data_IF_904777983092
#
_entry.id   IF_904777983092
#
_cell.length_a   1.000
_cell.length_b   1.000
_cell.length_c   1.000
_cell.angle_alpha   90.00
_cell.angle_beta   90.00
_cell.angle_gamma   90.00
#
_symmetry.space_group_name_H-M   'P 1'
#
loop_
_entity.id
_entity.type
_entity.pdbx_description
1 polymer ?
#
# COMPACT_ATOMS: atom_id res chain seq x y z
N UNK A 1 3.68 -7.46 43.89
CA UNK A 1 3.89 -6.44 42.45
C UNK A 1 4.45 -6.78 41.32
N UNK A 2 4.24 -6.65 39.97
CA UNK A 2 4.23 -7.59 38.93
C UNK A 2 4.00 -9.11 38.15
N UNK A 3 2.98 -9.33 38.14
CA UNK A 3 2.75 -10.38 36.81
C UNK A 3 1.66 -10.10 36.16
N UNK A 4 2.08 -9.00 35.07
CA UNK A 4 0.89 -8.74 34.13
C UNK A 4 1.61 -7.86 32.86
N UNK A 5 2.16 -9.19 31.86
CA UNK A 5 2.30 -8.80 30.75
C UNK A 5 3.16 -9.92 29.97
N UNK A 6 2.24 -10.52 29.66
CA UNK A 6 2.04 -11.86 28.81
C UNK A 6 0.36 -12.36 28.16
N UNK A 7 -0.42 -11.29 27.92
CA UNK A 7 -1.55 -11.53 27.56
C UNK A 7 -1.87 -10.21 26.35
N UNK A 8 -1.33 -10.61 25.00
CA UNK A 8 -1.84 -9.05 24.16
C UNK A 8 -1.35 -9.45 22.51
N UNK A 9 -1.07 -10.72 22.33
CA UNK A 9 -1.16 -11.43 20.60
C UNK A 9 -1.77 -12.70 20.49
N UNK A 10 -3.01 -12.85 21.27
CA UNK A 10 -4.51 -13.77 21.06
C UNK A 10 -5.83 -12.71 20.29
N UNK A 11 -5.52 -11.41 19.41
CA UNK A 11 -6.32 -10.86 18.90
C UNK A 11 -6.29 -12.05 17.74
N UNK A 12 -7.66 -12.63 17.46
CA UNK A 12 -7.59 -13.07 16.45
C UNK A 12 -8.20 -12.13 15.00
N UNK A 13 -7.54 -11.28 14.62
CA UNK A 13 -7.30 -10.70 13.67
C UNK A 13 -8.45 -11.39 12.38
N UNK A 14 -9.73 -11.71 12.63
CA UNK A 14 -10.90 -12.34 11.43
C UNK A 14 -10.88 -10.77 10.31
N UNK A 15 -9.42 -10.43 9.82
CA UNK A 15 -9.99 -9.42 8.61
C UNK A 15 -10.37 -10.42 7.35
N UNK A 16 -12.00 -10.49 7.80
CA UNK A 16 -12.46 -11.29 6.54
C UNK A 16 -12.11 -11.38 4.59
N UNK A 17 -11.39 -12.03 4.46
CA UNK A 17 -11.24 -12.13 3.35
C UNK A 17 -11.96 -12.22 1.94
N UNK A 18 -11.87 -11.90 1.08
CA UNK A 18 -12.87 -13.22 -0.09
C UNK A 18 -12.34 -13.96 -0.42
N UNK A 19 -12.61 -15.68 -0.08
CA UNK A 19 -12.61 -17.21 0.01
C UNK A 19 -10.94 -16.94 -1.11
N UNK A 20 -10.43 -17.19 0.15
CA UNK A 20 -8.35 -17.78 -1.33
C UNK A 20 -8.51 -18.93 -1.05
N UNK A 21 -8.79 -19.28 -2.83
CA UNK A 21 -8.47 -20.96 -2.98
C UNK A 21 -6.65 -21.29 -2.83
N UNK A 22 -6.31 -21.90 -2.45
CA UNK A 22 -5.09 -22.77 -1.84
C UNK A 22 -4.08 -22.39 -3.98
N UNK A 23 -3.16 -22.05 -3.74
CA UNK A 23 -2.30 -21.27 -4.72
C UNK A 23 -2.10 -22.42 -5.66
N UNK A 24 -2.46 -22.58 -6.70
CA UNK A 24 -1.77 -22.82 -8.14
C UNK A 24 -1.96 -22.66 -9.06
N UNK A 25 -1.32 -21.89 -9.82
CA UNK A 25 -1.45 -20.79 -11.20
C UNK A 25 -0.54 -20.75 -11.94
N UNK A 26 0.14 -21.65 -13.10
CA UNK A 26 1.10 -21.34 -14.06
C UNK A 26 0.87 -20.09 -14.88
N UNK A 27 1.71 -19.18 -14.69
CA UNK A 27 1.79 -17.73 -15.79
C UNK A 27 2.49 -18.54 -17.01
N UNK A 28 1.47 -18.62 -18.30
CA UNK A 28 2.42 -18.28 -19.31
C UNK A 28 2.74 -16.77 -19.87
N UNK A 29 4.26 -16.88 -20.23
CA UNK A 29 4.84 -15.96 -20.64
C UNK A 29 4.53 -15.66 -22.11
N UNK A 30 3.74 -14.62 -22.50
CA UNK A 30 4.02 -13.97 -23.63
C UNK A 30 4.72 -12.24 -23.36
N UNK A 31 5.36 -12.15 -24.04
CA UNK A 31 6.10 -10.86 -23.87
C UNK A 31 6.14 -10.32 -25.60
N UNK A 32 5.84 -8.83 -25.76
CA UNK A 32 6.10 -8.47 -26.96
C UNK A 32 5.49 -7.24 -26.97
N UNK A 33 6.37 -6.07 -26.30
CA UNK A 33 6.99 -5.10 -27.51
C UNK A 33 7.40 -3.95 -27.41
N UNK A 34 8.42 -3.22 -27.76
CA UNK A 34 9.45 -1.97 -27.33
C UNK A 34 9.24 -0.79 -27.11
N UNK A 35 9.57 0.01 -26.54
CA UNK A 35 9.01 1.39 -26.18
C UNK A 35 10.49 1.99 -26.25
N UNK A 36 11.74 3.19 -26.70
CA UNK A 36 12.74 3.44 -26.77
C UNK A 36 12.81 4.60 -25.80
N UNK A 37 12.82 3.81 -24.47
CA UNK A 37 13.43 4.96 -23.52
C UNK A 37 14.40 4.27 -22.44
N UNK A 38 14.66 3.17 -22.85
CA UNK A 38 15.58 2.03 -22.21
C UNK A 38 16.63 1.59 -21.53
N UNK A 39 17.67 2.23 -22.32
CA UNK A 39 19.21 1.74 -21.75
C UNK A 39 19.84 1.89 -20.59
N UNK A 40 19.45 3.18 -19.92
CA UNK A 40 20.19 2.71 -18.80
C UNK A 40 19.64 2.55 -17.73
N UNK A 41 17.71 1.88 -17.52
CA UNK A 41 16.77 1.87 -16.76
C UNK A 41 17.23 0.39 -16.37
N UNK A 42 17.50 -0.46 -17.85
CA UNK A 42 17.95 -1.62 -18.50
C UNK A 42 19.42 -2.34 -17.58
N UNK A 43 20.04 -1.23 -17.79
CA UNK A 43 21.42 -1.86 -16.47
C UNK A 43 21.03 -1.88 -14.98
N UNK A 44 20.71 -1.20 -14.53
CA UNK A 44 19.87 -0.90 -13.38
C UNK A 44 19.25 -2.17 -12.77
N UNK A 45 18.27 -2.79 -13.79
CA UNK A 45 17.39 -3.60 -13.60
C UNK A 45 18.49 -5.58 -13.78
N UNK A 46 19.03 -5.24 -14.60
CA UNK A 46 19.88 -6.49 -15.18
C UNK A 46 20.73 -6.15 -14.04
N UNK A 47 21.16 -5.76 -13.12
CA UNK A 47 22.29 -6.07 -12.18
C UNK A 47 21.94 -5.78 -10.46
N UNK A 48 20.56 -5.67 -10.95
CA UNK A 48 20.12 -5.94 -9.13
C UNK A 48 19.12 -7.75 -9.01
N UNK A 49 18.56 -7.94 -10.47
CA UNK A 49 18.34 -9.01 -10.54
C UNK A 49 19.96 -10.20 -10.67
N UNK A 50 20.65 -9.93 -11.61
CA UNK A 50 21.95 -10.00 -10.95
C UNK A 50 22.53 -11.11 -9.68
N UNK A 51 22.43 -9.48 -8.92
CA UNK A 51 22.84 -9.29 -7.97
C UNK A 51 22.11 -10.71 -7.17
N UNK A 52 20.78 -10.62 -7.04
CA UNK A 52 20.15 -11.28 -6.20
C UNK A 52 20.24 -12.69 -6.26
N UNK A 53 20.28 -12.75 -7.61
CA UNK A 53 20.40 -14.28 -8.36
C UNK A 53 21.83 -15.06 -7.74
N UNK A 54 22.77 -13.88 -7.50
CA UNK A 54 24.01 -14.47 -6.81
C UNK A 54 23.63 -14.35 -5.16
N UNK A 55 23.48 -13.55 -5.20
CA UNK A 55 22.93 -14.26 -3.55
C UNK A 55 22.21 -15.44 -2.90
N UNK A 56 21.24 -15.68 -3.31
CA UNK A 56 20.61 -16.70 -3.25
C UNK A 56 21.81 -18.06 -3.55
N UNK A 57 22.67 -17.91 -4.20
CA UNK A 57 23.55 -18.97 -4.05
C UNK A 57 24.76 -18.98 -3.47
N UNK A 58 24.98 -18.06 -2.55
CA UNK A 58 26.42 -17.45 -1.87
C UNK A 58 25.99 -18.31 -0.65
N UNK A 59 27.11 -18.57 -0.22
CA UNK A 59 27.21 -19.69 1.15
C UNK A 59 28.52 -19.15 2.01
N UNK A 60 28.04 -18.11 3.12
CA UNK A 60 27.53 -18.39 3.83
C UNK A 60 25.96 -17.35 3.14
N UNK A 61 24.71 -17.75 3.47
CA UNK A 61 23.76 -16.78 2.65
C UNK A 61 23.77 -15.22 3.31
N UNK A 62 23.59 -14.09 2.39
CA UNK A 62 23.69 -12.84 2.71
C UNK A 62 22.64 -12.81 3.48
N UNK A 63 22.58 -11.62 4.36
CA UNK A 63 21.31 -11.24 5.54
C UNK A 63 19.89 -10.35 4.47
N UNK A 64 18.59 -11.03 5.13
CA UNK A 64 17.54 -10.51 3.98
C UNK A 64 17.50 -8.98 4.28
N UNK A 65 17.95 -8.27 5.41
CA UNK A 65 18.33 -6.75 4.15
C UNK A 65 19.01 -6.43 2.92
N UNK A 66 19.64 -7.32 2.83
CA UNK A 66 20.19 -6.93 1.65
C UNK A 66 19.75 -7.34 0.20
N UNK A 67 18.93 -8.23 0.36
CA UNK A 67 17.31 -9.08 -0.38
C UNK A 67 16.27 -8.01 -0.55
N UNK A 68 15.79 -7.10 0.65
CA UNK A 68 14.89 -6.21 0.80
C UNK A 68 15.67 -4.86 0.20
N UNK A 69 16.74 -4.90 0.19
CA UNK A 69 17.46 -2.87 -0.41
C UNK A 69 17.13 -3.16 -2.23
N UNK A 70 17.58 -4.65 -2.32
CA UNK A 70 17.02 -5.08 -4.27
C UNK A 70 15.79 -5.09 -4.33
N UNK A 71 15.06 -5.78 -3.79
CA UNK A 71 13.68 -5.43 -3.91
C UNK A 71 12.89 -4.06 -4.23
N UNK A 72 13.42 -3.53 -3.45
CA UNK A 72 13.38 -2.16 -2.74
C UNK A 72 13.59 -1.23 -4.07
N UNK A 73 14.99 -1.26 -4.71
CA UNK A 73 15.35 -0.76 -5.71
C UNK A 73 14.36 -0.40 -7.26
N UNK A 74 13.67 -2.39 -7.40
CA UNK A 74 12.94 -2.56 -8.25
C UNK A 74 11.87 -1.97 -8.40
N UNK A 75 10.91 -1.87 -7.13
CA UNK A 75 9.45 -1.52 -6.81
C UNK A 75 10.05 0.26 -7.27
N UNK A 76 11.04 0.85 -6.52
CA UNK A 76 11.37 1.73 -7.00
C UNK A 76 11.15 2.47 -8.99
N UNK A 77 12.06 1.16 -9.14
CA UNK A 77 11.63 1.52 -10.87
C UNK A 77 10.97 0.83 -11.33
N UNK A 78 9.44 0.36 -10.87
CA UNK A 78 8.49 -0.14 -11.03
C UNK A 78 8.23 -1.45 -12.03
N UNK A 79 9.05 -2.57 -11.30
CA UNK A 79 9.80 -3.88 -12.04
C UNK A 79 9.09 -4.84 -11.24
N UNK A 80 7.22 -4.80 -10.81
CA UNK A 80 6.92 -5.04 -9.70
C UNK A 80 6.21 -6.45 -10.27
N UNK A 81 6.55 -6.98 -11.58
CA UNK A 81 6.43 -8.66 -11.68
C UNK A 81 7.70 -9.30 -11.66
N UNK A 82 8.68 -8.62 -11.63
CA UNK A 82 10.22 -8.89 -11.18
C UNK A 82 10.27 -9.24 -9.40
N UNK A 83 9.84 -7.93 -8.97
CA UNK A 83 9.78 -8.39 -7.79
C UNK A 83 8.78 -9.58 -7.06
N UNK A 84 7.66 -9.76 -7.62
CA UNK A 84 6.76 -11.31 -7.47
C UNK A 84 7.65 -12.37 -7.75
N UNK A 85 8.18 -12.17 -9.02
CA UNK A 85 9.07 -14.03 -9.08
C UNK A 85 10.42 -14.01 -7.99
N UNK A 86 11.39 -12.66 -7.85
CA UNK A 86 12.10 -13.04 -6.81
C UNK A 86 11.62 -13.37 -5.08
N UNK A 87 10.67 -12.68 -4.93
CA UNK A 87 9.92 -13.26 -3.58
C UNK A 87 9.91 -14.52 -3.80
N UNK A 88 9.06 -14.98 -5.16
CA UNK A 88 8.83 -16.45 -5.11
C UNK A 88 10.12 -17.42 -5.29
N UNK A 89 10.95 -17.23 -5.75
CA UNK A 89 12.70 -17.83 -6.06
C UNK A 89 13.29 -17.86 -4.56
N UNK A 90 13.22 -16.94 -3.77
CA UNK A 90 13.45 -17.15 -2.24
C UNK A 90 13.26 -18.60 -1.34
N UNK A 91 12.01 -18.23 -1.86
CA UNK A 91 10.86 -19.09 -1.21
C UNK A 91 11.22 -20.61 -1.84
N UNK A 92 11.97 -20.48 -2.77
CA UNK A 92 11.68 -22.22 -3.63
C UNK A 92 12.85 -22.41 -3.18
N UNK A 93 14.12 -21.57 -3.00
CA UNK A 93 15.49 -21.72 -2.44
C UNK A 93 15.37 -22.33 -0.79
N UNK A 94 14.44 -21.91 0.11
CA UNK A 94 14.00 -22.42 1.81
C UNK A 94 14.65 -21.37 2.06
N UNK A 95 14.41 -20.03 1.43
CA UNK A 95 14.67 -18.86 2.10
C UNK A 95 13.56 -17.79 2.17
N UNK A 96 13.20 -17.37 3.62
CA UNK A 96 12.14 -16.58 4.04
C UNK A 96 11.88 -15.17 4.03
N UNK A 97 10.88 -14.51 2.99
CA UNK A 97 11.07 -13.12 2.92
C UNK A 97 10.99 -12.54 4.39
N UNK A 98 11.42 -11.64 4.94
CA UNK A 98 11.62 -10.84 6.50
C UNK A 98 10.08 -9.61 5.80
N UNK A 99 9.88 -8.86 7.09
CA UNK A 99 8.22 -7.84 6.71
C UNK A 99 8.88 -7.05 5.78
N UNK A 100 9.67 -6.42 5.92
CA UNK A 100 10.50 -5.55 4.88
C UNK A 100 10.04 -6.04 3.40
N UNK A 101 10.53 -6.98 2.77
CA UNK A 101 10.27 -8.06 1.81
C UNK A 101 8.87 -8.22 1.46
N UNK A 102 8.13 -8.73 2.77
CA UNK A 102 7.03 -8.96 2.13
C UNK A 102 6.00 -7.91 2.09
N UNK A 103 6.26 -6.73 3.07
CA UNK A 103 5.65 -5.62 2.38
C UNK A 103 5.75 -4.76 1.08
N UNK A 104 6.77 -5.00 0.65
CA UNK A 104 7.49 -4.86 -0.82
C UNK A 104 6.29 -5.53 -1.78
N UNK A 105 6.09 -6.77 -1.60
CA UNK A 105 5.68 -8.00 -2.39
C UNK A 105 4.30 -7.54 -2.34
N UNK A 106 3.44 -7.06 -1.01
CA UNK A 106 2.02 -6.75 -0.93
C UNK A 106 1.89 -5.50 -1.71
N UNK A 107 2.73 -4.40 -1.86
CA UNK A 107 2.92 -3.21 -2.21
C UNK A 107 2.42 -3.73 -4.39
N UNK A 108 4.17 -4.22 -4.43
CA UNK A 108 3.97 -5.04 -5.93
C UNK A 108 2.17 -5.83 -6.42
N UNK A 109 2.36 -6.64 -5.60
CA UNK A 109 1.01 -6.97 -6.24
C UNK A 109 -0.36 -6.03 -6.29
N UNK A 110 -0.50 -5.01 -5.48
CA UNK A 110 -1.71 -3.48 -5.46
C UNK A 110 -1.51 -3.26 -6.77
N UNK A 111 0.24 -3.09 -7.36
CA UNK A 111 0.10 -1.91 -8.26
C UNK A 111 0.55 -2.59 -9.24
N UNK A 112 -0.16 -4.66 -9.70
CA UNK A 112 -0.06 -5.33 -10.37
C UNK A 112 -1.69 -5.30 -10.68
N UNK A 113 -2.29 -4.45 -9.72
CA UNK A 113 -4.37 -4.84 -9.34
C UNK A 113 -4.29 -6.10 -9.19
N UNK A 114 -3.55 -6.97 -8.38
CA UNK A 114 -3.59 -8.43 -7.75
C UNK A 114 -3.21 -8.16 -6.39
N UNK A 115 -4.99 -7.24 -6.05
CA UNK A 115 -5.22 -6.69 -4.33
C UNK A 115 -5.85 -8.47 -3.43
N UNK A 116 -6.30 -9.31 -4.01
CA UNK A 116 -6.30 -10.51 -3.58
C UNK A 116 -5.19 -11.40 -3.34
N UNK A 117 -3.95 -11.18 -3.65
CA UNK A 117 -3.00 -11.62 -3.46
C UNK A 117 -2.09 -10.92 -2.21
N UNK A 118 -2.17 -9.96 -2.59
CA UNK A 118 -1.69 -8.69 -1.72
C UNK A 118 -2.50 -8.97 -0.24
N UNK A 119 -4.13 -9.72 -0.11
CA UNK A 119 -4.26 -10.05 1.21
C UNK A 119 -3.71 -11.15 1.66
N UNK A 120 -3.33 -12.22 0.91
CA UNK A 120 -2.94 -13.47 0.95
C UNK A 120 -1.85 -13.15 1.83
N UNK A 121 -0.54 -12.09 1.37
CA UNK A 121 0.88 -11.47 1.90
C UNK A 121 0.56 -10.80 2.93
N UNK A 122 -0.72 -10.69 3.45
CA UNK A 122 -1.13 -9.97 4.73
C UNK A 122 -1.47 -10.83 5.99
N UNK A 123 -2.11 -11.91 5.41
CA UNK A 123 -2.33 -13.43 6.00
C UNK A 123 -0.89 -14.39 6.43
N UNK A 124 -0.01 -14.09 5.39
CA UNK A 124 1.50 -14.49 5.70
C UNK A 124 2.11 -13.80 7.07
N UNK A 125 1.90 -12.59 6.86
CA UNK A 125 2.66 -11.54 7.69
C UNK A 125 1.84 -11.77 8.38
N UNK A 126 0.37 -11.84 9.02
CA UNK A 126 -0.09 -12.34 10.45
C UNK A 126 0.39 -13.62 11.14
N UNK A 127 0.29 -14.92 9.85
CA UNK A 127 0.83 -16.08 10.42
C UNK A 127 1.74 -16.17 11.24
N UNK A 128 3.12 -15.31 10.83
CA UNK A 128 4.38 -15.49 11.12
C UNK A 128 4.74 -14.41 12.52
N UNK A 129 3.53 -13.89 12.88
CA UNK A 129 3.42 -12.82 13.78
C UNK A 129 4.12 -11.79 14.23
N UNK A 130 4.34 -11.13 12.96
CA UNK A 130 4.66 -10.10 12.59
C UNK A 130 3.49 -8.97 12.87
N UNK A 131 3.79 -8.08 13.47
CA UNK A 131 2.45 -6.51 13.92
C UNK A 131 2.54 -6.05 12.71
N UNK A 132 1.21 -5.79 12.40
CA UNK A 132 0.84 -5.25 10.97
C UNK A 132 1.56 -3.57 11.78
N UNK A 133 1.26 -2.50 10.39
CA UNK A 133 1.93 -1.44 11.13
C UNK A 133 0.70 -0.65 10.03
N UNK A 134 0.72 0.95 9.96
CA UNK A 134 -0.05 1.66 9.48
C UNK A 134 0.38 1.38 8.13
N UNK A 135 1.47 1.90 7.58
CA UNK A 135 2.04 1.74 6.35
C UNK A 135 1.33 0.10 5.34
N UNK A 136 1.18 -1.19 6.06
CA UNK A 136 0.96 -2.45 5.60
C UNK A 136 -0.55 -2.02 5.63
N UNK A 137 -1.63 -1.37 6.52
CA UNK A 137 -2.67 -1.53 6.37
C UNK A 137 -2.84 -0.32 5.10
N UNK A 138 -1.77 0.88 4.85
CA UNK A 138 -2.25 1.63 3.53
C UNK A 138 -2.05 1.18 2.24
N UNK A 139 -0.50 0.40 2.20
CA UNK A 139 -0.95 -0.33 0.87
C UNK A 139 -1.64 -0.71 0.57
N UNK A 140 -3.11 -1.93 1.70
CA UNK A 140 -3.63 -2.60 0.78
C UNK A 140 -5.29 -1.42 0.37
N UNK A 141 -5.29 -0.65 1.54
CA UNK A 141 -6.29 0.87 1.48
C UNK A 141 -6.03 0.76 -0.86
N UNK A 142 -4.49 1.58 -0.40
CA UNK A 142 -4.23 2.23 -1.92
C UNK A 142 -4.20 1.26 -2.55
N UNK A 143 -4.39 -0.35 -2.99
CA UNK A 143 -4.50 -1.27 -3.54
C UNK A 143 -5.64 -1.77 -4.45
N UNK A 144 -6.66 -0.77 -3.00
CA UNK A 144 -8.25 -1.49 -3.23
C UNK A 144 -8.60 -0.16 -4.27
N UNK A 145 -7.85 1.05 -3.71
CA UNK A 145 -8.32 2.39 -4.47
C UNK A 145 -8.22 2.38 -6.41
N UNK A 146 -6.51 1.66 -6.31
CA UNK A 146 -6.29 1.66 -7.55
C UNK A 146 -6.79 0.53 -8.58
N UNK A 147 -7.48 0.14 -7.64
CA UNK A 147 -8.82 -1.10 -8.25
C UNK A 147 -10.08 -0.73 -8.55
N UNK A 148 -9.82 0.68 -8.43
CA UNK A 148 -11.06 1.31 -8.54
C UNK A 148 -12.35 0.47 -7.65
N UNK A 149 -12.03 -0.05 -6.44
CA UNK A 149 -13.10 -0.91 -5.40
C UNK A 149 -13.10 -0.18 -3.93
N UNK A 150 -13.28 1.10 -4.68
CA UNK A 150 -13.47 2.07 -2.97
C UNK A 150 -14.20 1.71 -2.10
N UNK A 151 -15.78 1.12 -2.68
CA UNK A 151 -16.18 0.77 -1.10
C UNK A 151 -15.60 -0.44 -0.58
N UNK A 152 -14.97 -1.34 -1.33
CA UNK A 152 -14.63 -2.73 -0.16
C UNK A 152 -12.83 -1.71 0.78
N UNK A 153 -12.38 -0.58 -0.25
CA UNK A 153 -11.16 0.36 0.48
C UNK A 153 -11.93 0.94 1.58
N UNK A 154 -13.10 1.72 1.57
CA UNK A 154 -13.79 2.10 2.79
C UNK A 154 -14.64 0.91 4.02
N UNK A 155 -14.74 -0.28 3.49
CA UNK A 155 -15.18 -0.88 4.28
C UNK A 155 -14.16 -1.75 4.75
N UNK A 156 -12.66 -2.02 4.83
CA UNK A 156 -11.34 -1.74 5.37
C UNK A 156 -11.32 -1.21 6.28
N UNK A 157 -11.08 -0.11 5.63
CA UNK A 157 -10.54 1.04 6.42
C UNK A 157 -11.61 1.34 7.63
N UNK A 158 -12.37 0.79 7.65
CA UNK A 158 -13.76 1.21 9.09
C UNK A 158 -14.09 -0.11 9.88
N UNK A 159 -13.38 -1.54 9.19
CA UNK A 159 -12.62 -2.49 10.36
C UNK A 159 -11.67 -1.99 10.89
N UNK A 160 -10.12 -1.65 10.28
CA UNK A 160 -8.92 -1.56 10.79
C UNK A 160 -9.12 -0.39 11.87
N UNK A 161 -9.72 0.69 11.65
CA UNK A 161 -10.24 1.43 12.38
C UNK A 161 -10.76 0.81 13.60
N UNK A 162 -12.03 -0.07 13.77
CA UNK A 162 -12.51 -0.38 14.63
C UNK A 162 -11.80 -1.79 15.87
N UNK A 163 -10.81 -2.09 14.83
CA UNK A 163 -10.20 -2.84 15.62
C UNK A 163 -8.41 -1.94 16.72
N UNK A 164 -8.76 -0.76 16.57
CA UNK A 164 -7.70 0.22 17.30
C UNK A 164 -6.59 0.71 16.33
N UNK A 165 -6.95 0.07 15.13
CA UNK A 165 -5.40 0.70 14.79
C UNK A 165 -5.65 2.50 14.07
N UNK A 166 -4.92 2.92 14.41
CA UNK A 166 -4.91 4.49 14.15
C UNK A 166 -4.07 4.73 12.65
N UNK A 167 -4.55 4.97 11.05
CA UNK A 167 -4.56 5.39 9.57
C UNK A 167 -3.62 6.98 10.22
N UNK A 168 -3.01 7.08 9.48
CA UNK A 168 -2.54 8.58 9.16
C UNK A 168 -2.86 9.19 8.07
N UNK A 169 -2.30 10.68 7.81
CA UNK A 169 -2.67 11.67 6.86
C UNK A 169 -2.76 10.94 5.56
N UNK A 170 -1.73 10.22 5.35
CA UNK A 170 -1.35 9.72 4.13
C UNK A 170 -2.44 8.40 3.61
N UNK A 171 -2.94 7.72 4.61
CA UNK A 171 -4.11 6.74 4.28
C UNK A 171 -5.20 7.47 4.32
N UNK A 172 -5.95 8.72 5.27
CA UNK A 172 -6.84 8.98 4.26
C UNK A 172 -6.77 10.20 3.01
N UNK A 173 -5.65 10.90 3.25
CA UNK A 173 -5.50 11.19 1.32
C UNK A 173 -5.35 10.24 0.09
N UNK A 174 -4.88 9.05 0.46
CA UNK A 174 -5.38 8.14 -0.66
C UNK A 174 -6.91 7.52 -0.84
N UNK A 175 -7.50 7.40 0.80
CA UNK A 175 -9.15 6.84 0.24
C UNK A 175 -9.64 7.94 0.05
N UNK A 176 -9.57 9.31 0.46
CA UNK A 176 -10.20 10.41 -0.33
C UNK A 176 -9.81 10.81 -2.15
N UNK A 177 -8.43 10.89 -2.38
CA UNK A 177 -8.10 10.45 -3.88
C UNK A 177 -8.76 9.74 -4.73
N UNK A 178 -8.66 7.85 -4.05
CA UNK A 178 -9.89 7.08 -4.64
C UNK A 178 -11.26 7.16 -4.89
N UNK A 179 -11.84 7.96 -4.11
CA UNK A 179 -12.96 8.27 -4.05
C UNK A 179 -13.50 9.08 -4.92
N UNK A 180 -12.66 10.58 -5.18
CA UNK A 180 -12.67 11.50 -6.10
C UNK A 180 -12.80 10.93 -7.70
N UNK A 181 -11.06 9.86 -7.77
CA UNK A 181 -11.04 9.05 -8.86
C UNK A 181 -12.22 8.57 -9.68
N UNK A 182 -13.52 7.75 -8.86
CA UNK A 182 -14.22 7.37 -9.24
C UNK A 182 -15.59 8.49 -9.15
N UNK A 183 -15.54 9.34 -9.08
CA UNK A 183 -16.85 10.48 -8.86
C UNK A 183 -17.53 10.34 -8.04
N UNK A 184 -17.04 9.80 -6.32
CA UNK A 184 -17.79 9.69 -5.15
C UNK A 184 -17.21 10.96 -4.37
N UNK A 185 -17.05 11.95 -5.08
CA UNK A 185 -17.24 13.01 -4.22
C UNK A 185 -17.70 13.71 -3.08
N UNK A 186 -19.07 13.47 -2.65
CA UNK A 186 -19.38 13.55 -1.42
C UNK A 186 -19.32 12.15 -0.45
N UNK A 187 -18.75 11.09 -0.80
CA UNK A 187 -18.28 10.42 0.48
C UNK A 187 -16.82 11.06 0.82
N UNK A 188 -15.88 11.23 -0.62
CA UNK A 188 -14.47 11.95 -0.17
C UNK A 188 -14.48 13.02 0.77
N UNK A 189 -15.83 14.12 0.82
CA UNK A 189 -16.09 15.24 1.79
C UNK A 189 -16.70 14.65 2.79
N UNK A 190 -17.14 13.27 3.19
CA UNK A 190 -17.54 12.88 4.62
C UNK A 190 -16.12 12.05 5.15
N UNK A 191 -15.11 11.70 4.18
CA UNK A 191 -13.75 10.88 5.27
C UNK A 191 -12.69 12.22 5.50
N UNK A 192 -13.20 13.26 4.34
CA UNK A 192 -12.24 14.69 4.70
C UNK A 192 -12.74 14.79 6.27
N UNK A 193 -14.35 15.26 6.40
CA UNK A 193 -14.80 15.58 8.07
C UNK A 193 -14.62 14.53 9.05
N UNK A 194 -14.64 13.39 8.67
CA UNK A 194 -14.05 12.22 9.92
C UNK A 194 -12.87 12.69 10.20
N UNK A 195 -11.74 13.11 9.05
CA UNK A 195 -10.34 13.45 9.71
C UNK A 195 -10.23 14.84 11.00
N UNK A 196 -10.99 15.82 10.47
CA UNK A 196 -11.45 16.88 10.68
C UNK A 196 -11.92 16.94 12.28
N UNK A 197 -13.01 15.93 12.82
CA UNK A 197 -12.80 15.44 14.13
C UNK A 197 -12.31 14.54 14.84
N UNK A 198 -10.63 14.25 14.10
CA UNK A 198 -9.80 13.14 15.07
C UNK A 198 -8.41 13.81 15.53
N UNK A 199 -7.69 12.71 15.87
CA UNK A 199 -6.20 12.90 15.79
C UNK A 199 -5.45 13.49 14.88
N UNK A 200 -6.05 13.20 13.64
CA UNK A 200 -5.55 13.42 12.38
C UNK A 200 -5.79 14.51 11.87
N UNK A 201 -4.88 15.88 11.57
CA UNK A 201 -5.26 16.74 10.66
C UNK A 201 -5.26 16.76 9.60
N UNK A 202 -6.59 17.15 8.79
CA UNK A 202 -6.49 17.71 7.07
C UNK A 202 -5.53 18.24 6.73
N UNK A 203 -4.49 17.75 5.40
CA UNK A 203 -3.56 18.71 4.83
C UNK A 203 -4.26 19.62 3.34
N UNK A 204 -4.01 20.31 2.72
CA UNK A 204 -3.58 20.93 1.73
C UNK A 204 -4.03 19.82 0.67
N UNK A 205 -3.07 18.64 0.67
CA UNK A 205 -3.32 17.50 -0.30
C UNK A 205 -5.06 17.24 -0.66
N UNK A 206 -5.36 16.42 0.60
CA UNK A 206 -6.93 16.54 1.04
C UNK A 206 -8.07 17.33 0.48
N UNK A 207 -7.97 18.43 0.84
CA UNK A 207 -8.71 19.95 0.56
C UNK A 207 -8.67 19.63 -1.23
N UNK A 208 -7.73 20.55 -1.19
CA UNK A 208 -7.20 20.54 -3.19
C UNK A 208 -7.77 19.05 -3.67
N UNK A 209 -7.67 17.97 -3.63
CA UNK A 209 -7.77 17.15 -3.91
C UNK A 209 -10.01 17.14 -4.08
N UNK A 210 -10.05 16.93 -3.37
CA UNK A 210 -11.62 17.33 -3.17
C UNK A 210 -12.37 18.68 -4.09
N UNK A 211 -11.50 19.41 -3.83
CA UNK A 211 -11.98 21.13 -4.95
C UNK A 211 -12.23 20.56 -5.91
N UNK A 212 -10.77 19.91 -6.49
CA UNK A 212 -11.02 19.78 -8.09
C UNK A 212 -11.77 18.68 -8.58
N UNK A 213 -12.31 17.87 -7.68
CA UNK A 213 -13.26 16.90 -7.78
C UNK A 213 -14.88 17.81 -8.00
N UNK A 214 -14.87 18.50 -7.42
CA UNK A 214 -15.97 19.38 -7.20
C UNK A 214 -16.00 20.65 -8.45
N UNK A 215 -15.21 21.07 -8.81
CA UNK A 215 -14.92 21.90 -10.01
C UNK A 215 -14.88 20.85 -11.51
N UNK A 216 -14.56 19.88 -11.53
CA UNK A 216 -14.97 18.45 -12.43
C UNK A 216 -16.03 18.13 -12.48
N UNK A 217 -16.77 18.14 -11.25
CA UNK A 217 -18.38 17.83 -10.94
C UNK A 217 -19.30 18.91 -11.21
N UNK A 218 -18.76 19.90 -12.13
CA UNK A 218 -19.60 21.49 -11.96
C UNK A 218 -20.29 22.38 -10.54
N UNK A 219 -19.72 21.16 -9.67
CA UNK A 219 -20.08 21.57 -7.75
C UNK A 219 -19.14 22.88 -7.12
N UNK A 220 -19.22 24.32 -8.28
CA UNK A 220 -18.50 25.39 -8.12
C UNK A 220 -18.46 26.41 -6.87
N UNK A 221 -19.32 26.09 -6.11
CA UNK A 221 -20.00 26.75 -4.90
C UNK A 221 -19.42 25.87 -4.11
N UNK A 222 -19.73 24.71 -3.93
CA UNK A 222 -19.11 23.63 -2.86
C UNK A 222 -17.77 23.78 -3.04
N UNK A 223 -17.01 24.17 -3.94
CA UNK A 223 -15.45 23.98 -4.13
C UNK A 223 -14.91 25.64 -3.63
N UNK A 224 -15.75 26.35 -4.06
CA UNK A 224 -15.29 27.80 -3.64
C UNK A 224 -15.67 27.87 -2.03
N UNK A 225 -16.73 26.99 -1.23
CA UNK A 225 -17.13 26.79 0.14
C UNK A 225 -15.85 26.25 0.99
N UNK A 226 -15.38 25.36 0.38
CA UNK A 226 -14.55 24.25 0.87
C UNK A 226 -13.11 25.19 0.27
N UNK A 227 -12.73 25.79 -0.03
CA UNK A 227 -11.32 26.45 -0.32
C UNK A 227 -11.77 27.90 0.70
N UNK A 228 -12.22 28.08 0.86
CA UNK A 228 -12.78 29.08 1.82
C UNK A 228 -12.48 28.88 3.28
N UNK A 229 -12.49 27.47 3.81
CA UNK A 229 -12.76 26.86 5.04
C UNK A 229 -10.96 26.69 5.33
N UNK A 230 -10.49 25.78 4.32
CA UNK A 230 -8.96 25.77 4.23
C UNK A 230 -8.32 26.70 4.37
N UNK A 231 -8.92 28.20 3.94
CA UNK A 231 -7.70 29.00 4.00
C UNK A 231 -7.84 29.92 5.32
N UNK A 232 -9.21 29.64 6.01
CA UNK A 232 -9.42 30.19 7.45
C UNK A 232 -8.77 29.03 8.47
N UNK A 233 -8.59 27.72 8.13
CA UNK A 233 -7.60 26.54 8.79
C UNK A 233 -6.56 26.32 7.87
N UNK A 234 -5.91 26.97 8.07
CA UNK A 234 -3.70 26.64 7.46
C UNK A 234 -4.06 25.62 8.08
N UNK A 235 -3.89 24.39 7.57
CA UNK A 235 -3.47 23.27 7.83
C UNK A 235 -1.62 23.12 8.51
N UNK A 236 -1.41 23.42 9.74
CA UNK A 236 -0.03 23.64 10.30
C UNK A 236 0.82 22.74 10.06
N UNK A 237 1.27 23.13 8.41
CA UNK A 237 2.64 22.20 7.95
C UNK A 237 3.31 22.72 6.56
N UNK A 238 3.16 23.98 6.49
CA UNK A 238 4.09 24.05 5.27
C UNK A 238 5.88 23.99 5.53
N UNK A 239 5.82 23.26 6.15
CA UNK A 239 7.19 22.69 6.39
C UNK A 239 8.12 22.32 4.82
N UNK A 240 8.71 23.32 4.10
CA UNK A 240 9.72 23.86 2.89
C UNK A 240 9.71 24.90 2.90
N UNK A 241 9.99 26.12 3.91
CA UNK A 241 11.10 26.97 3.44
C UNK A 241 12.54 26.40 2.89
#
# INVERSE_FOLDING_TARGET
MSLLRSSRYAVSVSLSIPNSHPFHLSFRSSISKPYSHSLQQFSDEFDNVSLFNQMLHKKPTPPMNQFGKILGSLVKTKHYPVVVSLCQQMESNGLYPDFVSLNILMNSFCQLGHVTFAFSVLTKILKRGYPLDTITLTVLLKGLCLKGEVHKALHFHDKVVAQGFRLDQFSYATLINGLCKVGETSAALKVLRQVDGKLVQPNVVMYTTIIHSLCKDKEVIDAFDLYSEMAVHPSKNSGLD
#
